data_IF_597068223012
#
_entry.id   IF_597068223012
#
_cell.length_a   1.000
_cell.length_b   1.000
_cell.length_c   1.000
_cell.angle_alpha   90.00
_cell.angle_beta   90.00
_cell.angle_gamma   90.00
#
_symmetry.space_group_name_H-M   'P 1'
#
loop_
_entity.id
_entity.type
_entity.pdbx_description
1 polymer ?
#
# COMPACT_ATOMS: atom_id res chain seq x y z
N UNK A 1 -33.75 19.32 -17.65
CA UNK A 1 -32.12 18.65 -18.33
C UNK A 1 -31.09 19.74 -17.95
N UNK A 2 -30.21 18.65 -17.55
CA UNK A 2 -29.31 18.95 -16.92
C UNK A 2 -28.08 19.13 -17.40
N UNK A 3 -26.70 19.40 -17.29
CA UNK A 3 -25.95 19.50 -16.04
C UNK A 3 -24.50 20.86 -15.80
N UNK A 4 -23.76 20.65 -14.68
CA UNK A 4 -23.80 21.68 -13.65
C UNK A 4 -22.63 22.32 -14.06
N UNK A 5 -21.87 23.09 -12.54
CA UNK A 5 -20.72 23.55 -12.62
C UNK A 5 -19.60 23.20 -13.01
N UNK A 6 -18.36 24.32 -12.92
CA UNK A 6 -17.12 23.92 -13.59
C UNK A 6 -16.39 23.73 -12.19
N UNK A 7 -15.95 22.60 -11.56
CA UNK A 7 -14.57 22.63 -10.59
C UNK A 7 -13.14 23.04 -11.20
N UNK A 8 -12.20 24.15 -10.99
CA UNK A 8 -11.30 24.35 -10.90
C UNK A 8 -10.19 23.56 -10.36
N UNK A 9 -9.68 22.79 -10.80
CA UNK A 9 -8.56 21.89 -10.18
C UNK A 9 -7.12 22.76 -10.91
N UNK A 10 -6.63 23.30 -9.85
CA UNK A 10 -5.17 24.17 -9.66
C UNK A 10 -4.44 22.91 -9.12
N UNK A 11 -3.44 22.06 -10.35
CA UNK A 11 -2.55 21.43 -10.35
C UNK A 11 -1.01 21.77 -10.42
N UNK A 12 -0.14 22.40 -9.83
CA UNK A 12 0.96 22.79 -10.67
C UNK A 12 2.14 21.61 -11.02
N UNK A 13 2.53 21.44 -11.88
CA UNK A 13 3.92 20.14 -12.34
C UNK A 13 3.58 19.31 -12.95
N UNK A 14 4.20 19.45 -14.49
CA UNK A 14 3.84 18.83 -15.32
C UNK A 14 2.82 19.11 -16.62
N UNK A 15 1.93 19.10 -15.57
CA UNK A 15 0.05 19.08 -16.14
C UNK A 15 0.19 20.89 -17.04
N UNK A 16 0.73 21.58 -16.79
CA UNK A 16 1.06 23.06 -16.70
C UNK A 16 1.67 22.99 -18.19
N UNK A 17 2.22 22.21 -18.33
CA UNK A 17 3.12 22.26 -19.69
C UNK A 17 2.36 21.61 -21.16
N UNK A 18 2.19 20.46 -20.62
CA UNK A 18 0.98 19.81 -21.06
C UNK A 18 -0.25 20.75 -21.65
N UNK A 19 -1.36 20.97 -21.09
CA UNK A 19 -1.91 21.96 -20.72
C UNK A 19 -1.63 23.32 -21.53
N UNK A 20 -0.67 24.02 -21.04
CA UNK A 20 -0.20 24.88 -22.36
C UNK A 20 -0.06 24.47 -23.77
N UNK A 21 0.56 23.40 -24.28
CA UNK A 21 0.27 22.68 -25.90
C UNK A 21 -0.92 22.82 -25.92
N UNK A 22 -1.66 21.86 -25.24
CA UNK A 22 -3.51 21.82 -25.50
C UNK A 22 -4.37 22.76 -25.77
N UNK A 23 -3.78 24.08 -25.15
CA UNK A 23 -4.65 25.50 -25.42
C UNK A 23 -4.48 25.83 -26.70
N UNK A 24 -3.45 25.29 -27.38
CA UNK A 24 -3.68 26.00 -29.13
C UNK A 24 -5.01 24.62 -29.86
N UNK A 25 -5.27 23.79 -29.34
CA UNK A 25 -6.44 23.31 -29.94
C UNK A 25 -8.54 23.28 -29.77
N UNK A 26 -8.83 24.67 -30.36
CA UNK A 26 -9.94 24.47 -29.74
C UNK A 26 -11.42 23.76 -30.25
N UNK A 27 -10.80 22.54 -30.50
CA UNK A 27 -12.24 21.31 -30.66
C UNK A 27 -11.29 20.11 -29.41
N UNK A 28 -12.21 19.90 -28.54
CA UNK A 28 -12.68 18.65 -28.98
C UNK A 28 -13.73 18.79 -27.09
N UNK A 29 -15.22 18.17 -27.83
CA UNK A 29 -16.32 17.67 -27.10
C UNK A 29 -16.23 16.29 -26.23
N UNK A 30 -15.11 16.28 -25.92
CA UNK A 30 -14.40 14.88 -25.12
C UNK A 30 -13.19 14.99 -24.31
N UNK A 31 -13.83 14.46 -23.07
CA UNK A 31 -13.02 14.67 -22.20
C UNK A 31 -11.53 13.93 -22.12
N UNK A 32 -10.14 14.40 -22.60
CA UNK A 32 -8.91 13.69 -23.17
C UNK A 32 -8.46 13.05 -21.53
N UNK A 33 -8.89 12.34 -21.85
CA UNK A 33 -7.94 10.98 -20.74
C UNK A 33 -6.86 10.86 -21.32
N UNK A 34 -5.79 11.66 -20.60
CA UNK A 34 -4.07 11.70 -20.85
C UNK A 34 -3.97 10.53 -20.10
N UNK A 35 -3.73 9.25 -20.48
CA UNK A 35 -3.37 8.14 -19.80
C UNK A 35 -1.65 8.64 -19.73
N UNK A 36 -1.23 8.67 -18.52
CA UNK A 36 -0.05 9.27 -17.76
C UNK A 36 1.05 7.68 -17.96
N UNK A 37 2.05 7.70 -18.50
CA UNK A 37 2.59 6.21 -18.47
C UNK A 37 3.10 6.26 -17.34
N UNK A 38 2.18 5.26 -16.60
CA UNK A 38 2.73 4.43 -14.93
C UNK A 38 4.23 4.03 -15.26
N UNK A 39 5.45 3.93 -14.43
CA UNK A 39 6.59 2.88 -14.40
C UNK A 39 6.11 1.50 -14.64
N UNK A 40 6.78 0.86 -15.10
CA UNK A 40 6.69 -0.91 -15.27
C UNK A 40 6.59 -1.25 -13.90
N UNK A 41 7.19 -0.84 -12.61
CA UNK A 41 7.65 -1.03 -11.38
C UNK A 41 5.87 -0.53 -10.87
N UNK A 42 4.93 0.44 -11.13
CA UNK A 42 3.84 1.20 -10.92
C UNK A 42 3.13 0.63 -11.12
N UNK A 43 2.92 -0.10 -12.45
CA UNK A 43 2.27 -1.28 -13.24
C UNK A 43 1.71 -2.52 -12.66
N UNK A 44 2.99 -2.45 -11.80
CA UNK A 44 2.74 -4.10 -11.50
C UNK A 44 2.26 -4.08 -10.07
N UNK A 45 2.38 -2.85 -9.28
CA UNK A 45 1.81 -2.39 -7.96
C UNK A 45 0.42 -2.52 -8.17
N UNK A 46 -0.05 -1.49 -8.95
CA UNK A 46 -1.36 -1.54 -9.45
C UNK A 46 -1.98 -2.61 -9.66
N UNK A 47 -1.64 -3.51 -11.07
CA UNK A 47 -2.46 -4.94 -10.53
C UNK A 47 -2.13 -6.10 -9.33
N UNK A 48 -1.19 -5.98 -8.04
CA UNK A 48 -1.47 -6.40 -7.11
C UNK A 48 -2.66 -5.93 -6.73
N UNK A 49 -2.66 -4.54 -6.32
CA UNK A 49 -3.67 -4.06 -5.83
C UNK A 49 -5.13 -4.16 -6.15
N UNK A 50 -5.39 -3.97 -7.26
CA UNK A 50 -6.34 -4.22 -8.31
C UNK A 50 -7.10 -6.12 -8.43
N UNK A 51 -6.02 -6.81 -8.00
CA UNK A 51 -6.33 -8.32 -7.70
C UNK A 51 -6.48 -8.88 -6.71
N UNK A 52 -5.94 -8.26 -5.00
CA UNK A 52 -6.49 -8.41 -4.10
C UNK A 52 -7.90 -9.10 -3.82
N UNK A 53 -8.61 -7.65 -3.76
CA UNK A 53 -10.12 -8.12 -4.01
C UNK A 53 -10.73 -9.70 -4.42
N UNK A 54 -10.18 -9.49 -5.49
CA UNK A 54 -10.02 -11.11 -6.22
C UNK A 54 -9.39 -12.18 -5.71
N UNK A 55 -8.76 -12.29 -4.95
CA UNK A 55 -7.74 -13.37 -4.07
C UNK A 55 -8.11 -14.12 -3.73
N UNK A 56 -8.18 -15.93 -3.58
CA UNK A 56 -8.86 -16.59 -3.07
C UNK A 56 -7.66 -17.01 -1.59
N UNK A 57 -8.54 -17.61 -0.65
CA UNK A 57 -8.05 -18.21 0.45
C UNK A 57 -8.35 -19.93 0.26
N UNK A 58 -7.20 -20.41 -0.20
CA UNK A 58 -7.19 -21.97 -0.53
C UNK A 58 -6.39 -23.07 0.59
N UNK A 59 -7.33 -23.47 1.12
CA UNK A 59 -6.75 -24.45 1.86
C UNK A 59 -6.44 -25.93 1.32
N UNK A 60 -4.69 -26.36 1.26
CA UNK A 60 -4.50 -27.74 0.89
C UNK A 60 -4.17 -28.27 1.93
N UNK A 61 -4.41 -29.90 1.62
CA UNK A 61 -4.22 -30.59 2.64
C UNK A 61 -2.73 -31.17 2.42
N UNK A 62 -1.63 -31.44 3.38
CA UNK A 62 0.01 -32.00 2.55
C UNK A 62 0.08 -32.88 4.16
N UNK A 63 0.59 -34.08 4.19
CA UNK A 63 0.94 -34.72 4.96
C UNK A 63 0.77 -34.72 6.36
N UNK A 64 -0.86 -34.63 6.37
CA UNK A 64 -1.96 -34.03 7.58
C UNK A 64 -1.79 -32.75 8.49
N UNK A 65 -1.09 -32.09 7.57
CA UNK A 65 -1.49 -30.13 7.98
C UNK A 65 -1.95 -29.77 7.46
N UNK A 66 -3.14 -28.88 7.37
CA UNK A 66 -3.83 -28.12 6.84
C UNK A 66 -2.90 -26.70 6.59
N UNK A 67 -2.73 -26.29 5.03
CA UNK A 67 -1.52 -25.21 5.15
C UNK A 67 -2.86 -24.16 3.89
N UNK A 68 -2.86 -22.81 4.28
CA UNK A 68 -3.69 -22.07 3.83
C UNK A 68 -2.79 -21.57 3.02
N UNK A 69 -3.05 -21.06 1.75
CA UNK A 69 -2.61 -19.67 0.52
C UNK A 69 -3.37 -18.92 0.04
N UNK A 70 -3.09 -17.54 -0.12
CA UNK A 70 -4.12 -16.83 -0.60
C UNK A 70 -3.10 -16.77 -2.26
N UNK A 71 -3.92 -16.84 -2.48
CA UNK A 71 -3.49 -17.13 -4.21
C UNK A 71 -3.95 -15.57 -5.31
N UNK A 72 -3.44 -15.05 -6.10
CA UNK A 72 -3.09 -13.94 -6.48
C UNK A 72 -3.87 -13.91 -8.00
N UNK A 73 -4.98 -13.73 -8.59
CA UNK A 73 -5.02 -13.64 -9.63
C UNK A 73 -4.22 -13.04 -10.69
N UNK A 74 -3.74 -13.23 -11.85
CA UNK A 74 -2.67 -12.43 -12.62
C UNK A 74 -1.79 -11.61 -12.35
N UNK A 75 -1.28 -11.80 -10.81
CA UNK A 75 -0.78 -10.71 -10.73
C UNK A 75 0.49 -11.58 -9.55
N UNK A 76 1.50 -10.42 -9.40
CA UNK A 76 2.45 -11.07 -8.57
C UNK A 76 2.43 -10.68 -7.36
N UNK A 77 3.02 -11.24 -5.75
CA UNK A 77 3.31 -10.78 -4.46
C UNK A 77 3.70 -9.07 -4.34
N UNK A 78 3.32 -8.22 -4.37
CA UNK A 78 3.66 -6.82 -4.12
C UNK A 78 4.68 -6.33 -5.37
N UNK A 79 3.52 -7.02 -6.38
CA UNK A 79 4.32 -6.78 -8.19
C UNK A 79 5.67 -7.79 -8.13
N UNK A 80 6.34 -8.53 -7.45
CA UNK A 80 7.56 -8.84 -7.66
C UNK A 80 7.43 -10.45 -7.97
N UNK A 81 7.83 -10.60 -9.48
CA UNK A 81 7.55 -12.38 -9.85
C UNK A 81 8.75 -13.04 -9.18
N UNK A 82 9.85 -12.76 -8.20
CA UNK A 82 10.40 -13.75 -7.53
C UNK A 82 9.66 -13.90 -6.19
N UNK A 83 8.34 -13.57 -5.69
CA UNK A 83 7.74 -13.45 -4.71
C UNK A 83 6.40 -13.93 -5.16
N UNK A 84 5.84 -15.12 -6.49
CA UNK A 84 5.40 -15.69 -6.54
C UNK A 84 3.75 -15.24 -6.90
N UNK A 85 2.58 -15.99 -7.67
CA UNK A 85 1.41 -15.23 -7.25
C UNK A 85 0.76 -16.28 -6.60
N UNK A 86 1.28 -16.91 -5.26
CA UNK A 86 0.19 -17.15 -3.95
C UNK A 86 1.53 -17.45 -2.88
N UNK A 87 0.97 -17.28 -1.28
CA UNK A 87 1.67 -17.06 -0.79
C UNK A 87 1.27 -17.54 1.04
N UNK A 88 1.91 -18.51 1.26
CA UNK A 88 1.44 -19.24 2.28
C UNK A 88 0.84 -17.94 3.25
N UNK A 89 -0.63 -18.39 4.22
CA UNK A 89 -1.11 -17.63 5.59
C UNK A 89 -0.70 -18.42 6.63
N UNK A 90 0.40 -18.00 7.25
CA UNK A 90 0.50 -18.78 8.37
C UNK A 90 -0.44 -18.28 9.53
N UNK A 91 -0.84 -19.14 10.85
CA UNK A 91 -1.43 -19.48 11.98
C UNK A 91 -1.07 -17.87 12.67
N UNK A 92 -0.11 -17.66 12.51
CA UNK A 92 0.80 -16.36 13.38
C UNK A 92 0.34 -14.89 12.66
N UNK A 93 0.03 -14.88 11.21
CA UNK A 93 -0.18 -13.60 10.81
C UNK A 93 -2.34 -13.45 10.62
N UNK A 94 -2.79 -14.56 11.30
CA UNK A 94 -4.29 -14.35 11.48
C UNK A 94 -4.52 -13.72 13.05
N UNK A 95 -3.26 -14.51 14.04
CA UNK A 95 -3.00 -14.08 16.10
C UNK A 95 -3.00 -12.57 15.25
N UNK A 96 -1.85 -12.16 14.11
CA UNK A 96 -1.51 -10.96 14.62
C UNK A 96 -2.21 -9.91 14.32
N UNK A 97 -3.49 -10.41 13.30
CA UNK A 97 -4.32 -9.33 13.14
C UNK A 97 -5.28 -9.33 13.77
N UNK A 98 -5.63 -10.43 14.53
CA UNK A 98 -6.65 -10.21 15.53
C UNK A 98 -6.21 -9.56 16.83
N UNK A 99 -5.10 -9.58 17.53
CA UNK A 99 -4.67 -8.99 17.74
C UNK A 99 -4.07 -7.34 18.11
N UNK A 100 -4.17 -7.04 16.96
CA UNK A 100 -4.23 -5.08 16.38
C UNK A 100 -5.16 -4.73 16.16
N UNK A 101 -6.32 -5.46 15.38
CA UNK A 101 -7.70 -5.02 15.24
C UNK A 101 -8.18 -4.70 16.79
N UNK A 102 -8.11 -5.39 18.01
CA UNK A 102 -8.83 -5.46 19.10
C UNK A 102 -7.53 -4.58 19.96
N UNK A 103 -6.77 -3.76 19.87
CA UNK A 103 -5.65 -3.19 20.66
C UNK A 103 -6.51 -1.46 20.04
N UNK A 104 -6.29 -0.91 21.02
CA UNK A 104 -6.64 1.04 21.09
C UNK A 104 -5.81 1.59 20.27
N UNK A 105 -4.35 0.62 20.10
CA UNK A 105 -3.12 2.14 19.70
C UNK A 105 -3.37 2.23 18.31
N UNK A 106 -2.74 3.24 17.87
CA UNK A 106 -3.08 3.14 16.30
C UNK A 106 -1.54 3.21 15.65
N UNK A 107 -0.66 3.11 16.25
CA UNK A 107 0.68 2.69 16.18
C UNK A 107 1.40 1.32 16.30
N UNK A 108 1.26 0.33 15.71
CA UNK A 108 1.87 -1.03 15.62
C UNK A 108 3.41 -1.31 15.09
N UNK A 109 4.24 -2.10 15.87
CA UNK A 109 5.16 -2.68 15.74
C UNK A 109 5.22 -4.16 15.21
N UNK A 110 5.54 -5.04 14.27
CA UNK A 110 5.61 -6.37 14.15
C UNK A 110 7.13 -6.51 13.72
N UNK A 111 7.58 -6.99 14.60
CA UNK A 111 9.35 -7.64 14.67
C UNK A 111 9.44 -9.18 14.30
N UNK A 112 10.88 -9.57 14.10
CA UNK A 112 10.78 -10.80 13.75
C UNK A 112 12.15 -11.07 12.85
N UNK A 113 13.05 -12.03 12.86
CA UNK A 113 14.25 -12.63 12.15
C UNK A 113 14.29 -12.11 10.74
N UNK A 114 15.25 -11.58 10.29
CA UNK A 114 15.23 -11.73 8.29
C UNK A 114 14.73 -12.99 7.83
N UNK A 115 13.91 -13.15 7.17
CA UNK A 115 13.70 -14.23 6.55
C UNK A 115 12.26 -14.80 6.92
N UNK A 116 11.49 -14.57 7.99
CA UNK A 116 10.66 -14.86 8.56
C UNK A 116 9.10 -14.36 8.01
N UNK A 117 8.94 -14.12 6.71
CA UNK A 117 8.15 -13.70 6.74
C UNK A 117 6.95 -12.32 6.81
N UNK A 118 8.11 -11.56 7.34
CA UNK A 118 7.32 -10.45 7.26
C UNK A 118 6.88 -9.50 6.41
N UNK A 119 7.27 -9.83 5.26
CA UNK A 119 7.08 -8.59 3.80
C UNK A 119 5.70 -9.49 3.07
N UNK A 120 5.14 -10.99 3.62
CA UNK A 120 4.35 -11.67 3.39
C UNK A 120 3.10 -11.63 4.55
N UNK A 121 3.25 -11.03 5.39
CA UNK A 121 2.25 -10.26 6.47
C UNK A 121 2.16 -8.83 6.15
N UNK A 122 2.93 -8.03 5.36
CA UNK A 122 2.13 -6.76 4.93
C UNK A 122 1.79 -7.12 3.85
N UNK A 123 1.72 -7.75 3.26
CA UNK A 123 0.83 -8.17 2.02
C UNK A 123 -0.70 -9.02 2.18
N UNK A 124 -0.22 -9.77 3.22
CA UNK A 124 -1.25 -10.30 3.87
C UNK A 124 -2.44 -9.33 4.70
N UNK A 125 -1.65 -8.21 5.48
CA UNK A 125 -2.59 -7.32 5.67
C UNK A 125 -3.37 -5.96 4.69
N UNK A 126 -2.76 -5.98 3.59
CA UNK A 126 -2.66 -5.33 2.54
C UNK A 126 -4.15 -5.83 1.52
N UNK A 127 -4.12 -7.15 2.12
CA UNK A 127 -5.11 -8.04 1.11
C UNK A 127 -6.90 -7.69 2.30
N UNK A 128 -6.37 -7.70 3.36
CA UNK A 128 -7.73 -7.64 4.41
C UNK A 128 -7.76 -6.02 4.25
N UNK A 129 -7.35 -5.16 4.31
CA UNK A 129 -7.65 -3.74 3.73
C UNK A 129 -8.27 -3.07 2.24
N UNK A 130 -7.82 -3.64 1.33
CA UNK A 130 -8.40 -3.87 0.24
C UNK A 130 -9.12 -4.54 0.32
N UNK A 131 -10.02 -5.55 0.86
CA UNK A 131 -11.15 -5.93 1.16
C UNK A 131 -12.16 -5.53 1.43
N UNK A 132 -11.29 -4.93 2.90
CA UNK A 132 -12.37 -3.73 3.34
C UNK A 132 -12.80 -2.14 2.77
N UNK A 133 -12.19 -2.41 1.67
CA UNK A 133 -11.81 -1.18 0.70
C UNK A 133 -11.36 0.58 1.75
N UNK A 134 -10.55 -0.21 2.32
CA UNK A 134 -9.60 1.36 2.94
C UNK A 134 -8.60 1.47 1.96
N UNK A 135 -8.26 2.67 2.24
CA UNK A 135 -6.94 3.49 1.48
C UNK A 135 -5.78 3.11 2.54
N UNK A 136 -4.55 2.24 1.80
CA UNK A 136 -3.43 2.33 2.47
C UNK A 136 -2.18 3.32 1.48
N UNK A 137 -1.45 3.28 2.61
CA UNK A 137 0.07 4.09 1.95
C UNK A 137 0.62 3.01 2.19
N UNK A 138 1.57 2.59 1.21
CA UNK A 138 2.48 1.49 1.60
C UNK A 138 3.78 1.91 1.35
N UNK A 139 4.67 2.19 2.22
CA UNK A 139 6.11 2.59 2.10
C UNK A 139 6.96 0.88 1.95
N UNK A 140 7.48 0.40 0.64
CA UNK A 140 8.31 -0.40 0.40
C UNK A 140 9.93 -0.40 1.18
N UNK A 141 10.20 -1.84 1.12
CA UNK A 141 11.89 -1.72 1.86
C UNK A 141 12.63 -0.77 0.20
N UNK A 142 13.25 -0.24 0.88
CA UNK A 142 14.21 1.02 -0.38
C UNK A 142 14.34 -0.36 -1.41
N UNK A 143 13.68 -0.12 -2.71
CA UNK A 143 14.13 -0.32 -3.93
C UNK A 143 13.98 0.56 -5.30
N UNK A 144 14.51 -0.01 -6.08
CA UNK A 144 14.17 0.82 -7.42
C UNK A 144 12.68 1.00 -7.52
N UNK A 145 12.01 2.18 -7.61
CA UNK A 145 10.66 2.63 -7.65
C UNK A 145 10.22 3.82 -7.21
N UNK A 146 9.05 3.66 -6.61
CA UNK A 146 8.35 4.87 -5.94
C UNK A 146 8.43 4.88 -4.39
N UNK A 147 8.97 5.67 -4.14
CA UNK A 147 9.24 5.56 -2.22
C UNK A 147 7.66 5.36 -1.78
N UNK A 148 6.76 5.89 -2.04
CA UNK A 148 5.59 5.51 -1.57
C UNK A 148 4.61 4.97 -2.40
N UNK A 149 3.49 4.15 -2.53
CA UNK A 149 2.22 3.84 -2.96
C UNK A 149 0.86 4.21 -2.45
N UNK A 150 0.56 4.99 -2.80
CA UNK A 150 -1.35 5.33 -2.46
C UNK A 150 -2.23 4.35 -3.16
N UNK A 151 -2.42 3.93 -2.32
CA UNK A 151 -3.42 2.29 -2.80
C UNK A 151 -5.36 2.52 -2.14
N UNK A 152 -5.88 2.84 -3.26
CA UNK A 152 -7.18 3.45 -3.06
C UNK A 152 -8.13 2.14 -3.64
N UNK A 153 -9.42 2.24 -3.35
CA UNK A 153 -10.24 1.28 -4.14
C UNK A 153 -10.17 1.71 -5.56
N UNK A 154 -9.31 1.13 -6.47
CA UNK A 154 -9.25 0.81 -7.88
C UNK A 154 -8.41 1.91 -8.32
N UNK A 155 -7.21 2.47 -7.58
CA UNK A 155 -6.56 3.02 -7.97
C UNK A 155 -5.26 3.00 -7.51
N UNK A 156 -3.59 3.03 -7.87
CA UNK A 156 -2.61 2.93 -7.47
C UNK A 156 -1.98 4.05 -7.98
N UNK A 157 -1.37 5.28 -6.86
CA UNK A 157 -0.59 6.20 -7.28
C UNK A 157 0.96 6.15 -6.63
N UNK A 158 1.65 6.16 -7.35
CA UNK A 158 3.36 6.05 -6.63
C UNK A 158 3.57 7.56 -6.11
N UNK A 159 4.39 7.91 -5.40
CA UNK A 159 4.30 9.63 -4.58
C UNK A 159 5.72 9.47 -4.14
N UNK A 160 6.05 10.75 -4.34
CA UNK A 160 7.79 11.54 -3.56
C UNK A 160 7.69 11.47 -2.21
N UNK A 161 8.11 11.67 -1.54
CA UNK A 161 8.05 11.69 0.09
C UNK A 161 7.85 13.32 0.67
N UNK A 162 8.28 14.26 -0.32
CA UNK A 162 7.42 15.63 -0.10
C UNK A 162 6.18 15.96 -0.78
N UNK A 163 5.71 14.68 -1.67
CA UNK A 163 4.56 15.18 -2.60
C UNK A 163 3.21 15.56 -1.17
N UNK A 164 1.99 16.50 -2.16
CA UNK A 164 0.90 16.98 -1.04
C UNK A 164 0.10 15.82 -0.77
N UNK A 165 -0.10 14.84 -1.84
CA UNK A 165 -1.20 13.94 -1.69
C UNK A 165 -0.66 12.60 -1.02
N UNK A 166 0.52 12.67 -0.60
CA UNK A 166 1.22 11.86 0.65
C UNK A 166 1.06 12.44 1.96
N UNK A 167 1.11 13.74 2.29
CA UNK A 167 0.72 14.05 3.60
C UNK A 167 -0.43 14.21 3.71
N UNK A 168 -1.48 14.64 2.85
CA UNK A 168 -2.65 14.29 3.06
C UNK A 168 -3.54 13.03 3.15
N UNK A 169 -2.69 11.99 2.61
CA UNK A 169 -3.04 11.17 3.07
C UNK A 169 -2.23 10.09 4.27
N UNK A 170 -1.65 10.96 4.82
CA UNK A 170 -1.12 10.58 6.19
C UNK A 170 -1.38 11.06 7.56
N UNK A 171 -1.97 12.07 7.08
CA UNK A 171 -3.07 13.22 7.96
C UNK A 171 -4.09 12.56 8.64
N UNK A 172 -4.65 11.44 7.42
CA UNK A 172 -6.07 10.87 7.49
C UNK A 172 -5.85 9.88 8.45
N UNK A 173 -6.83 9.87 9.83
CA UNK A 173 -6.67 8.58 10.62
C UNK A 173 -7.05 7.76 9.71
N UNK A 174 -8.17 7.64 8.99
CA UNK A 174 -8.39 6.30 8.56
C UNK A 174 -7.56 5.72 7.39
N UNK A 175 -6.68 6.27 7.08
CA UNK A 175 -5.95 5.45 6.33
C UNK A 175 -4.78 4.71 7.12
N UNK A 176 -4.93 3.63 6.17
CA UNK A 176 -3.76 2.62 6.83
C UNK A 176 -2.44 2.41 6.28
N UNK A 177 -1.42 3.22 7.46
CA UNK A 177 0.21 3.53 6.48
C UNK A 177 0.92 2.13 7.37
N UNK A 178 1.23 1.18 5.71
CA UNK A 178 2.43 0.15 5.79
C UNK A 178 3.30 0.22 5.71
N UNK A 179 4.62 -0.21 6.73
CA UNK A 179 5.79 0.46 6.38
C UNK A 179 6.95 -0.63 6.49
N UNK A 180 7.67 -0.96 5.56
CA UNK A 180 8.16 -2.52 5.30
C UNK A 180 9.75 -1.82 5.89
N UNK A 181 10.53 -2.53 6.61
CA UNK A 181 11.99 -2.31 7.03
C UNK A 181 12.60 -0.93 6.68
N UNK A 182 11.49 0.11 7.04
CA UNK A 182 12.02 1.62 7.54
C UNK A 182 11.84 2.56 8.73
N UNK A 183 11.99 3.00 8.63
CA UNK A 183 11.47 4.10 9.84
C UNK A 183 10.34 4.56 9.37
N UNK A 184 9.22 4.70 10.14
CA UNK A 184 8.16 5.48 10.18
C UNK A 184 8.16 6.98 9.85
N UNK A 185 7.83 7.75 8.59
CA UNK A 185 7.28 9.02 8.77
C UNK A 185 6.71 9.56 10.23
N UNK A 186 6.38 10.29 11.50
CA UNK A 186 5.52 10.39 12.16
C UNK A 186 4.29 11.62 11.27
N UNK A 187 3.04 10.29 11.57
CA UNK A 187 1.74 11.05 11.00
C UNK A 187 0.63 10.97 11.56
N UNK A 188 -0.33 10.93 11.41
CA UNK A 188 -1.88 11.09 12.14
C UNK A 188 -2.57 9.78 11.59
N UNK A 189 -1.86 9.37 10.65
CA UNK A 189 -2.84 7.69 10.30
C UNK A 189 -2.39 6.70 11.39
N UNK A 190 -2.94 5.70 10.83
CA UNK A 190 -3.22 4.70 11.46
C UNK A 190 -1.81 3.50 10.64
N UNK A 191 -0.96 3.31 11.94
CA UNK A 191 0.91 2.95 11.32
C UNK A 191 0.85 1.36 11.69
N UNK A 192 1.23 0.50 10.76
CA UNK A 192 1.58 -0.71 11.00
C UNK A 192 3.44 -0.50 10.49
N UNK A 193 4.26 -0.34 11.81
CA UNK A 193 6.04 -1.03 10.73
C UNK A 193 5.80 -2.56 10.82
N UNK A 194 6.26 -2.64 10.21
CA UNK A 194 6.64 -4.34 9.92
C UNK A 194 8.61 -4.23 9.87
N UNK A 195 9.41 -4.24 10.63
CA UNK A 195 10.89 -4.75 10.16
C UNK A 195 11.15 -5.71 11.23
N UNK A 196 12.87 -5.58 11.03
CA UNK A 196 13.56 -6.92 11.64
C UNK A 196 14.06 -5.83 13.14
N UNK A 197 14.42 -6.48 14.32
CA UNK A 197 14.79 -6.23 15.46
C UNK A 197 16.06 -5.48 14.96
N UNK A 198 15.93 -4.17 14.97
CA UNK A 198 17.14 -2.98 15.08
C UNK A 198 18.25 -3.40 16.58
N UNK A 199 18.79 -3.64 16.90
CA UNK A 199 19.52 -3.82 17.82
C UNK A 199 20.27 -2.47 18.29
N UNK A 200 20.37 -1.27 17.62
CA UNK A 200 20.31 -0.40 17.72
C UNK A 200 19.73 0.47 18.51
N UNK A 201 18.36 0.14 18.40
CA UNK A 201 17.24 1.46 18.62
C UNK A 201 16.45 0.73 20.22
N UNK A 202 16.51 -0.70 20.45
CA UNK A 202 15.96 -0.98 21.49
C UNK A 202 16.88 -0.03 22.99
N UNK A 203 17.78 0.63 22.38
CA UNK A 203 18.18 1.27 23.86
C UNK A 203 17.83 2.66 23.99
N UNK A 204 16.74 3.46 23.33
CA UNK A 204 16.61 4.13 23.33
C UNK A 204 14.63 4.45 23.71
N UNK A 205 14.04 3.74 23.88
CA UNK A 205 12.68 3.65 23.93
C UNK A 205 12.19 2.49 25.29
N UNK A 206 13.11 2.31 26.55
CA UNK A 206 12.79 1.57 27.92
C UNK A 206 13.09 2.86 28.55
N UNK A 207 13.08 3.88 28.63
CA UNK A 207 12.58 4.74 29.41
C UNK A 207 11.39 6.05 29.22
N UNK A 208 10.07 5.34 29.42
CA UNK A 208 8.85 6.29 29.59
C UNK A 208 7.59 5.62 29.89
N UNK A 209 7.44 4.54 30.53
CA UNK A 209 6.50 3.93 31.41
C UNK A 209 6.37 3.34 32.56
N UNK A 210 6.95 4.39 33.42
CA UNK A 210 6.39 4.28 35.42
C UNK A 210 5.32 5.20 35.28
#
# INVERSE_FOLDING_TARGET
>A
MAVPASIWLSCKGNLTRIASQLACCSALATPLIVKVKLDVADEQILRFWDNLTKANLVTEEAEGEKMEYLNLHQSFVLGKQGLGDRFLVRPIYKELYERIEAGHFTKWIVTGTPGIGKTFFSAYYMWIAARAQKTVVWQPFPSAGSPFYLMTPGAVEGLMANSTELRNALANPQTVYIVDGQAPTSCGAWTLLVTSPQQDHYKHHSKEAN
#
